data_IF_385010252039
#
_entry.id   IF_385010252039
#
_cell.length_a   1.000
_cell.length_b   1.000
_cell.length_c   1.000
_cell.angle_alpha   90.00
_cell.angle_beta   90.00
_cell.angle_gamma   90.00
#
_symmetry.space_group_name_H-M   'P 1'
#
loop_
_entity.id
_entity.type
_entity.pdbx_description
1 polymer ?
#
# COMPACT_ATOMS: atom_id res chain seq x y z
N UNK A 1 15.67 -25.92 -13.62
CA UNK A 1 14.64 -25.14 -14.60
C UNK A 1 13.68 -25.32 -15.03
N UNK A 2 12.14 -25.20 -14.44
CA UNK A 2 11.32 -25.93 -15.00
C UNK A 2 10.82 -24.85 -16.05
N UNK A 3 11.29 -25.37 -17.52
CA UNK A 3 10.41 -24.41 -18.67
C UNK A 3 9.18 -24.69 -18.84
N UNK A 4 8.28 -23.91 -18.86
CA UNK A 4 7.10 -23.91 -19.91
C UNK A 4 7.18 -24.28 -20.62
N UNK A 5 6.50 -25.24 -21.72
CA UNK A 5 6.49 -25.81 -23.12
C UNK A 5 6.17 -24.51 -23.88
N UNK A 6 6.92 -24.02 -25.02
CA UNK A 6 6.42 -23.00 -25.72
C UNK A 6 7.11 -21.27 -25.53
N UNK A 7 7.00 -21.13 -24.18
CA UNK A 7 7.85 -19.46 -23.61
C UNK A 7 9.56 -19.85 -22.98
N UNK A 8 9.92 -18.59 -23.62
CA UNK A 8 11.51 -18.75 -23.50
C UNK A 8 11.93 -17.86 -22.08
N UNK A 9 10.65 -18.34 -21.12
CA UNK A 9 10.34 -17.87 -19.73
C UNK A 9 11.22 -19.36 -18.67
N UNK A 10 12.04 -18.93 -17.67
CA UNK A 10 12.34 -20.13 -16.94
C UNK A 10 12.18 -19.20 -15.52
N UNK A 11 11.11 -19.99 -14.73
CA UNK A 11 11.32 -19.46 -13.11
C UNK A 11 12.02 -20.48 -12.60
N UNK A 12 13.37 -19.89 -12.03
CA UNK A 12 14.62 -20.24 -11.38
C UNK A 12 14.03 -20.22 -9.84
N UNK A 13 12.86 -19.62 -9.02
CA UNK A 13 12.82 -19.56 -7.91
C UNK A 13 11.28 -19.61 -7.55
N UNK A 14 10.42 -20.17 -6.46
CA UNK A 14 9.40 -19.73 -5.99
C UNK A 14 9.03 -20.20 -4.64
N UNK A 15 8.53 -18.88 -3.96
CA UNK A 15 8.71 -19.48 -2.54
C UNK A 15 6.88 -18.90 -2.15
N UNK A 16 6.00 -19.88 -1.42
CA UNK A 16 4.93 -19.23 -0.71
C UNK A 16 5.59 -18.92 0.89
N UNK A 17 4.62 -18.28 1.43
CA UNK A 17 5.34 -18.04 2.69
C UNK A 17 3.82 -17.08 3.13
N UNK A 18 4.02 -16.62 4.40
CA UNK A 18 3.27 -16.02 5.13
C UNK A 18 3.68 -15.76 6.95
N UNK A 19 2.61 -15.00 7.57
CA UNK A 19 2.64 -15.61 9.56
C UNK A 19 1.25 -14.94 9.51
N UNK A 20 1.24 -16.01 10.81
CA UNK A 20 -0.18 -15.47 11.43
C UNK A 20 0.40 -14.75 12.44
N UNK A 21 -0.61 -13.68 12.66
CA UNK A 21 -0.63 -12.56 13.66
C UNK A 21 -1.69 -12.20 14.31
N UNK A 22 -2.05 -12.46 16.20
CA UNK A 22 -2.84 -12.41 16.83
C UNK A 22 -2.52 -11.26 17.59
N UNK A 23 -3.50 -10.32 17.89
CA UNK A 23 -3.24 -9.11 18.18
C UNK A 23 -4.43 -9.28 19.32
N UNK A 24 -3.84 -8.47 20.64
CA UNK A 24 -5.09 -8.30 21.72
C UNK A 24 -4.92 -6.93 22.09
N UNK A 25 -6.32 -6.38 22.72
CA UNK A 25 -5.71 -4.58 23.01
C UNK A 25 -7.16 -4.78 23.98
N UNK A 26 -6.61 -3.75 25.08
CA UNK A 26 -8.03 -3.68 26.17
C UNK A 26 -7.86 -1.92 26.40
N UNK A 27 -8.75 -1.36 26.17
CA UNK A 27 -9.27 0.15 26.50
C UNK A 27 -10.15 0.35 27.09
N UNK A 28 -9.58 1.32 27.84
CA UNK A 28 -10.12 1.83 29.27
C UNK A 28 -10.98 2.94 29.13
N UNK A 29 -10.89 3.84 27.67
CA UNK A 29 -11.69 5.05 27.27
C UNK A 29 -12.51 4.39 26.76
N UNK A 30 -12.93 3.52 26.01
CA UNK A 30 -13.98 3.06 25.03
C UNK A 30 -13.99 3.52 24.12
N UNK A 31 -12.84 3.28 23.04
CA UNK A 31 -12.39 2.86 21.76
C UNK A 31 -13.61 1.96 20.91
N UNK A 32 -14.43 2.34 19.89
CA UNK A 32 -14.86 1.47 19.23
C UNK A 32 -14.58 0.90 18.41
N UNK A 33 -13.37 1.38 17.80
CA UNK A 33 -12.96 0.99 16.52
C UNK A 33 -11.88 -0.82 16.81
N UNK A 34 -11.91 -1.48 15.70
CA UNK A 34 -11.16 -2.80 15.58
C UNK A 34 -9.59 -2.58 16.31
N UNK A 35 -9.05 -3.30 15.75
CA UNK A 35 -7.61 -3.27 16.17
C UNK A 35 -6.75 -1.74 15.82
N UNK A 36 -7.61 -0.93 14.87
CA UNK A 36 -6.70 0.37 14.37
C UNK A 36 -7.12 1.05 15.04
N UNK A 37 -5.92 1.95 15.58
CA UNK A 37 -6.15 2.91 16.37
C UNK A 37 -6.68 4.45 15.43
N UNK A 38 -7.75 5.16 15.26
CA UNK A 38 -7.75 6.22 14.45
C UNK A 38 -8.36 6.83 14.89
N UNK A 39 -7.22 8.24 15.58
CA UNK A 39 -8.47 9.46 16.29
C UNK A 39 -9.58 9.56 16.13
N UNK A 40 -9.34 10.24 14.63
CA UNK A 40 -10.47 10.69 14.20
C UNK A 40 -11.87 9.74 14.37
N UNK A 41 -11.92 8.46 14.62
CA UNK A 41 -12.85 7.58 14.78
C UNK A 41 -13.12 7.83 16.47
N UNK A 42 -12.52 8.13 17.35
CA UNK A 42 -13.13 8.17 18.63
C UNK A 42 -13.58 9.29 18.82
N UNK A 43 -14.88 8.76 19.63
CA UNK A 43 -16.03 9.49 20.20
C UNK A 43 -16.07 10.64 21.17
N UNK A 44 -16.42 11.47 21.12
CA UNK A 44 -16.21 12.88 21.94
C UNK A 44 -16.97 12.17 23.48
N UNK A 45 -17.93 11.43 23.29
CA UNK A 45 -18.73 10.85 24.74
C UNK A 45 -18.66 9.44 24.01
N UNK A 46 -18.00 8.76 24.79
CA UNK A 46 -18.22 7.36 24.79
C UNK A 46 -19.22 6.46 25.45
N UNK A 47 -19.74 6.16 25.35
CA UNK A 47 -20.97 5.13 26.31
C UNK A 47 -20.21 3.83 26.55
N UNK A 48 -19.52 3.53 26.04
CA UNK A 48 -18.62 2.14 26.24
C UNK A 48 -17.22 2.33 26.92
N UNK A 49 -17.17 2.22 28.28
CA UNK A 49 -16.16 3.15 29.66
C UNK A 49 -15.04 1.44 29.23
N UNK A 50 -14.27 -0.04 29.13
CA UNK A 50 -13.93 -0.64 29.07
C UNK A 50 -14.29 -1.94 27.91
N UNK A 51 -13.66 -2.31 26.68
CA UNK A 51 -13.19 -2.77 25.74
C UNK A 51 -12.14 -3.85 25.39
N UNK A 52 -12.65 -5.33 25.55
CA UNK A 52 -11.28 -6.15 24.95
C UNK A 52 -11.47 -6.45 24.27
N UNK A 53 -10.59 -6.44 23.02
CA UNK A 53 -10.81 -7.20 21.93
C UNK A 53 -9.47 -7.78 21.28
N UNK A 54 -9.69 -9.23 20.44
CA UNK A 54 -8.78 -9.73 19.75
C UNK A 54 -9.32 -10.08 18.34
N UNK A 55 -7.93 -9.59 17.67
CA UNK A 55 -7.98 -10.49 16.01
C UNK A 55 -6.55 -10.44 15.50
N UNK A 56 -6.68 -11.65 14.75
CA UNK A 56 -5.73 -12.42 13.30
C UNK A 56 -5.86 -12.03 12.42
N UNK A 57 -6.91 -11.35 12.20
CA UNK A 57 -7.28 -10.62 10.20
C UNK A 57 -6.20 -10.06 9.64
N UNK A 58 -4.82 -9.80 10.20
CA UNK A 58 -3.78 -9.14 9.58
C UNK A 58 -2.88 -10.38 9.32
N UNK A 59 -2.95 -11.48 9.62
CA UNK A 59 -2.14 -12.78 9.30
C UNK A 59 -2.22 -12.73 7.47
N UNK A 60 -0.46 -12.73 7.07
CA UNK A 60 -0.67 -12.56 5.83
C UNK A 60 -0.45 -13.87 5.18
N UNK A 61 -0.59 -14.30 3.79
CA UNK A 61 -0.13 -14.65 2.97
C UNK A 61 0.81 -14.24 1.54
N UNK A 62 1.99 -14.95 0.86
CA UNK A 62 3.13 -14.27 -0.24
C UNK A 62 2.69 -15.71 -0.72
N UNK A 63 2.99 -15.21 -2.03
CA UNK A 63 3.39 -15.99 -3.04
C UNK A 63 4.35 -14.85 -3.96
N UNK A 64 5.78 -15.83 -4.18
CA UNK A 64 7.04 -15.21 -4.66
C UNK A 64 7.73 -15.52 -5.75
N UNK A 65 7.67 -15.29 -6.81
CA UNK A 65 7.93 -15.87 -7.92
C UNK A 65 9.33 -15.02 -8.87
N UNK A 66 10.31 -16.21 -9.42
CA UNK A 66 11.82 -14.69 -9.68
C UNK A 66 12.05 -15.77 -10.95
N UNK A 67 12.02 -15.27 -12.13
CA UNK A 67 12.39 -15.56 -13.56
C UNK A 67 13.55 -14.89 -13.88
N UNK A 68 13.51 -15.69 -15.60
CA UNK A 68 14.09 -15.17 -15.82
C UNK A 68 13.62 -15.51 -17.83
N UNK A 69 13.52 -14.08 -18.87
CA UNK A 69 13.29 -14.17 -19.74
C UNK A 69 14.46 -13.29 -21.13
N UNK A 70 14.05 -13.89 -21.76
CA UNK A 70 15.44 -12.92 -23.20
C UNK A 70 14.94 -11.91 -22.80
N UNK A 71 13.90 -11.39 -23.36
CA UNK A 71 13.17 -10.08 -23.46
C UNK A 71 13.41 -8.75 -21.70
N UNK A 72 12.82 -9.86 -20.82
CA UNK A 72 13.05 -8.78 -19.57
C UNK A 72 14.10 -8.64 -18.59
N UNK A 73 14.45 -10.20 -18.80
CA UNK A 73 15.82 -9.97 -17.90
C UNK A 73 15.42 -10.94 -16.72
N UNK A 74 15.87 -10.52 -15.59
CA UNK A 74 15.78 -11.07 -14.35
C UNK A 74 14.10 -9.99 -14.11
N UNK A 75 13.14 -10.92 -13.03
CA UNK A 75 11.99 -10.65 -12.92
C UNK A 75 11.41 -11.36 -12.36
N UNK A 76 10.82 -10.43 -11.19
CA UNK A 76 10.17 -11.14 -9.90
C UNK A 76 8.40 -10.52 -9.43
N UNK A 77 7.45 -11.71 -9.72
CA UNK A 77 6.22 -11.49 -9.06
C UNK A 77 5.75 -11.86 -8.04
N UNK A 78 5.03 -10.49 -7.19
CA UNK A 78 4.92 -10.94 -5.49
C UNK A 78 3.73 -11.04 -5.73
N UNK A 79 2.97 -11.55 -5.25
CA UNK A 79 1.42 -11.38 -4.75
C UNK A 79 1.22 -11.74 -3.11
N UNK A 80 0.37 -10.75 -2.19
CA UNK A 80 0.27 -10.95 -0.75
C UNK A 80 -1.04 -10.45 -0.62
N UNK A 81 -1.78 -11.22 0.21
CA UNK A 81 -2.96 -10.58 0.88
C UNK A 81 -2.73 -10.92 2.26
N UNK A 82 -4.03 -10.28 2.96
CA UNK A 82 -4.20 -10.55 4.34
C UNK A 82 -6.10 -10.56 4.48
N UNK A 83 -6.54 -10.76 6.11
CA UNK A 83 -7.96 -11.51 5.89
C UNK A 83 -8.46 -10.28 6.70
N UNK A 84 -7.82 -8.80 6.09
CA UNK A 84 -8.80 -7.42 6.39
C UNK A 84 -10.20 -7.16 5.91
N UNK A 85 -10.25 -8.36 4.54
CA UNK A 85 -11.61 -7.08 3.81
C UNK A 85 -13.14 -7.84 4.42
N UNK A 86 -14.09 -6.51 4.38
CA UNK A 86 -15.09 -7.12 5.18
C UNK A 86 -15.54 -8.23 5.69
N UNK A 87 -16.23 -8.15 6.72
CA UNK A 87 -16.23 -9.91 7.34
C UNK A 87 -15.19 -10.98 7.27
N UNK A 88 -13.79 -10.62 7.22
CA UNK A 88 -12.55 -11.08 7.33
C UNK A 88 -12.44 -11.59 6.08
N UNK A 89 -12.89 -11.20 4.95
CA UNK A 89 -12.44 -12.42 3.79
C UNK A 89 -10.76 -11.41 3.09
N UNK A 90 -10.63 -12.45 2.46
CA UNK A 90 -9.00 -11.96 1.97
C UNK A 90 -9.08 -10.95 1.32
N UNK A 91 -8.04 -9.77 1.62
CA UNK A 91 -8.12 -8.71 1.24
C UNK A 91 -6.81 -8.74 0.31
N UNK A 92 -6.86 -8.53 -1.03
CA UNK A 92 -5.61 -7.96 -1.74
C UNK A 92 -4.32 -6.75 -1.33
N UNK A 93 -3.39 -6.90 -0.53
CA UNK A 93 -2.38 -6.05 -0.44
C UNK A 93 -1.18 -5.88 -1.31
N UNK A 94 -0.79 -6.58 -1.97
CA UNK A 94 0.24 -6.43 -3.36
C UNK A 94 -0.04 -7.22 -4.48
N UNK A 95 -0.13 -7.10 -6.04
CA UNK A 95 0.31 -8.27 -6.72
C UNK A 95 0.76 -7.26 -7.60
N UNK A 96 2.24 -7.53 -8.17
CA UNK A 96 2.49 -6.49 -8.97
C UNK A 96 4.29 -7.70 -9.69
N UNK A 97 4.61 -7.21 -10.55
CA UNK A 97 5.70 -7.73 -11.04
C UNK A 97 6.77 -6.36 -11.74
N UNK A 98 8.28 -6.91 -11.11
CA UNK A 98 9.30 -6.27 -11.21
C UNK A 98 10.29 -6.87 -11.83
N UNK A 99 10.82 -5.85 -13.12
CA UNK A 99 12.34 -6.79 -13.92
C UNK A 99 12.78 -4.97 -14.14
N UNK A 100 14.40 -5.06 -14.21
CA UNK A 100 14.82 -4.05 -14.31
C UNK A 100 14.73 -3.07 -13.05
N UNK A 101 14.43 -2.14 -13.90
CA UNK A 101 14.10 -0.70 -12.65
C UNK A 101 12.80 -0.30 -12.59
N UNK A 102 11.88 -1.27 -13.53
CA UNK A 102 10.39 -1.40 -13.65
C UNK A 102 9.55 -2.21 -12.94
N UNK A 103 9.00 -1.55 -12.06
CA UNK A 103 7.49 -2.39 -11.29
C UNK A 103 6.31 -1.72 -12.03
N UNK A 104 5.32 -2.77 -11.99
CA UNK A 104 4.22 -2.83 -12.70
C UNK A 104 3.07 -3.58 -11.93
N UNK A 105 1.66 -2.78 -11.36
CA UNK A 105 0.70 -3.63 -10.53
C UNK A 105 0.49 -3.08 -9.44
N UNK A 106 -0.47 -3.48 -8.66
CA UNK A 106 -1.22 -3.41 -7.54
C UNK A 106 0.05 -2.90 -6.39
N UNK A 107 0.78 -2.01 -5.97
CA UNK A 107 1.57 -1.75 -4.81
C UNK A 107 1.80 -0.52 -3.98
N UNK A 108 2.32 -0.38 -3.09
CA UNK A 108 2.48 0.93 -2.25
C UNK A 108 2.45 1.98 -3.19
N UNK A 109 2.30 2.91 -2.91
CA UNK A 109 2.43 4.35 -4.02
C UNK A 109 3.64 4.57 -4.17
N UNK A 110 4.45 5.39 -5.15
CA UNK A 110 5.83 6.14 -5.16
C UNK A 110 5.54 7.63 -4.60
N UNK A 111 4.80 7.62 -3.77
CA UNK A 111 4.73 9.13 -2.63
C UNK A 111 4.96 8.45 -1.35
N UNK A 112 4.67 7.42 -0.81
CA UNK A 112 5.67 6.70 0.37
C UNK A 112 6.84 6.52 0.49
N UNK A 113 7.26 7.07 1.68
CA UNK A 113 8.34 6.39 2.58
C UNK A 113 8.11 5.44 3.56
N UNK A 114 8.41 3.86 2.68
CA UNK A 114 8.07 2.45 3.98
C UNK A 114 9.38 2.74 4.37
N UNK A 115 10.36 3.49 4.47
CA UNK A 115 12.12 3.45 4.96
C UNK A 115 11.89 4.05 6.01
N UNK A 116 10.64 4.90 6.41
CA UNK A 116 11.01 6.18 7.41
C UNK A 116 9.56 5.76 8.38
N UNK A 117 9.09 4.34 7.82
CA UNK A 117 7.76 4.17 8.94
C UNK A 117 8.24 3.23 10.32
N UNK A 118 8.05 3.70 11.68
CA UNK A 118 8.55 2.81 12.48
C UNK A 118 7.20 1.62 12.52
N UNK A 119 8.33 0.63 13.33
CA UNK A 119 7.40 -0.83 13.76
C UNK A 119 6.70 -0.20 15.09
N UNK A 120 5.48 -0.48 14.47
CA UNK A 120 4.34 -0.25 15.88
C UNK A 120 3.51 -1.29 16.13
N UNK A 121 3.12 -1.53 16.88
CA UNK A 121 2.12 -3.44 17.45
C UNK A 121 1.08 -2.62 16.83
N UNK A 122 0.71 -1.16 16.82
CA UNK A 122 -0.64 -0.91 16.34
C UNK A 122 -0.62 -0.89 14.16
N UNK A 123 -1.38 -1.34 14.46
CA UNK A 123 -1.99 -1.67 12.80
C UNK A 123 -1.67 -0.88 11.83
N UNK A 124 -2.39 0.40 12.12
CA UNK A 124 -2.55 1.43 11.33
C UNK A 124 -1.34 2.62 11.49
N UNK A 125 -0.28 2.39 12.37
CA UNK A 125 1.27 2.85 12.42
C UNK A 125 0.95 4.34 12.97
N UNK A 126 1.83 5.38 12.56
CA UNK A 126 2.15 6.36 13.36
C UNK A 126 0.67 7.51 12.11
N UNK A 127 0.14 8.46 13.60
CA UNK A 127 -0.49 9.38 12.25
C UNK A 127 0.27 10.32 11.78
N UNK A 128 -0.87 10.57 10.67
CA UNK A 128 0.09 11.66 9.65
C UNK A 128 1.07 10.92 8.49
N UNK A 129 1.73 9.70 8.74
CA UNK A 129 1.62 8.77 7.57
C UNK A 129 0.88 8.39 6.54
N UNK A 130 1.75 9.18 5.52
CA UNK A 130 0.85 8.79 4.01
C UNK A 130 1.12 7.56 3.96
N UNK A 131 0.03 7.10 3.41
CA UNK A 131 -0.06 5.43 3.39
C UNK A 131 -0.87 4.72 2.40
N UNK A 132 -1.06 4.83 1.33
CA UNK A 132 -2.08 4.22 0.34
C UNK A 132 -1.34 3.06 -0.70
N UNK A 133 -1.82 2.17 -1.51
CA UNK A 133 -1.68 1.93 -2.31
C UNK A 133 -2.73 1.96 -3.69
N UNK A 134 -1.91 1.64 -4.90
CA UNK A 134 -2.58 1.71 -6.11
C UNK A 134 -1.80 0.99 -7.36
N UNK A 135 -2.79 0.55 -8.19
CA UNK A 135 -2.15 -0.29 -9.46
C UNK A 135 -1.45 0.83 -10.31
N UNK A 136 -0.02 0.67 -10.47
CA UNK A 136 0.70 1.38 -10.80
C UNK A 136 1.70 1.30 -12.23
N UNK A 137 2.57 2.21 -12.76
CA UNK A 137 3.60 1.54 -13.54
C UNK A 137 4.63 2.79 -12.80
N UNK A 138 5.61 2.09 -12.34
CA UNK A 138 7.04 2.70 -11.90
C UNK A 138 8.12 2.16 -12.40
N UNK A 139 8.83 3.20 -12.57
CA UNK A 139 10.07 3.24 -12.67
C UNK A 139 11.31 3.93 -11.53
N UNK A 140 12.25 3.43 -11.47
CA UNK A 140 13.07 3.49 -10.32
C UNK A 140 14.91 3.79 -10.52
N UNK A 141 15.06 5.09 -10.60
CA UNK A 141 16.78 4.80 -11.05
C UNK A 141 17.75 5.08 -9.65
N UNK A 142 18.69 3.88 -9.92
CA UNK A 142 19.83 3.58 -8.90
C UNK A 142 21.36 3.50 -9.24
N UNK A 143 21.41 4.40 -11.23
CA UNK A 143 22.21 4.66 -10.99
C UNK A 143 23.55 5.70 -10.51
N UNK A 144 23.26 6.57 -9.04
CA UNK A 144 24.09 7.09 -8.79
C UNK A 144 24.45 6.52 -7.57
N UNK A 145 25.32 6.61 -7.27
CA UNK A 145 25.99 6.20 -5.65
C UNK A 145 24.78 7.24 -4.07
N UNK A 146 24.49 6.40 -3.51
CA UNK A 146 23.53 6.79 -2.48
C UNK A 146 22.19 7.48 -3.21
N UNK A 147 21.97 7.91 -4.11
CA UNK A 147 20.82 8.59 -4.56
C UNK A 147 20.03 7.70 -5.32
N UNK A 148 18.45 7.66 -5.03
CA UNK A 148 17.65 7.13 -5.80
C UNK A 148 15.96 7.64 -6.32
N UNK A 149 16.14 8.22 -7.31
CA UNK A 149 15.00 8.51 -8.09
C UNK A 149 13.69 7.58 -8.49
N UNK A 150 12.67 7.88 -7.81
CA UNK A 150 10.97 6.92 -8.44
C UNK A 150 10.25 7.92 -9.12
N UNK A 151 10.24 7.73 -10.39
CA UNK A 151 8.53 8.39 -11.06
C UNK A 151 7.99 7.25 -11.28
N UNK A 152 6.32 7.95 -11.09
CA UNK A 152 5.22 6.38 -11.21
C UNK A 152 4.03 7.63 -11.91
N UNK A 153 3.04 6.42 -12.54
CA UNK A 153 1.60 6.49 -12.63
C UNK A 153 0.89 6.03 -11.80
N UNK A 154 -0.08 6.29 -11.69
CA UNK A 154 -0.74 5.38 -10.79
C UNK A 154 -2.44 5.87 -10.80
N UNK A 155 -3.08 4.66 -10.63
CA UNK A 155 -4.56 4.80 -10.66
C UNK A 155 -4.90 5.87 -9.76
N UNK A 156 -5.69 6.66 -9.76
CA UNK A 156 -6.13 7.62 -8.34
C UNK A 156 -7.09 6.96 -7.55
N UNK A 157 -6.18 7.21 -6.28
CA UNK A 157 -6.53 6.88 -5.20
C UNK A 157 -7.04 8.31 -4.00
N UNK A 158 -8.30 8.61 -4.97
CA UNK A 158 -8.70 9.44 -3.91
C UNK A 158 -10.16 9.68 -3.09
N UNK A 159 -9.54 9.90 -1.70
CA UNK A 159 -10.62 10.17 -0.26
C UNK A 159 -11.13 11.28 -0.26
N UNK A 160 -12.24 11.24 0.02
CA UNK A 160 -12.24 12.82 0.67
C UNK A 160 -13.60 13.17 1.23
N UNK A 161 -13.59 13.95 1.65
CA UNK A 161 -15.03 14.35 2.40
C UNK A 161 -16.15 14.41 1.78
N UNK A 162 -17.26 13.79 2.06
CA UNK A 162 -18.35 13.80 1.37
C UNK A 162 -19.73 14.17 1.96
N UNK A 163 -20.28 15.52 1.20
CA UNK A 163 -21.56 15.20 1.73
C UNK A 163 -22.87 15.29 1.06
N UNK A 164 -24.18 16.13 1.49
CA UNK A 164 -25.51 15.75 0.39
C UNK A 164 -25.65 16.21 -0.61
N UNK A 165 -24.27 17.30 -0.76
CA UNK A 165 -23.91 18.46 -2.15
C UNK A 165 -23.04 17.96 -2.62
N UNK A 166 -22.16 16.95 -2.08
CA UNK A 166 -20.98 17.07 -3.42
C UNK A 166 -20.70 15.53 -3.11
N UNK A 167 -20.25 14.82 -3.81
CA UNK A 167 -19.71 13.65 -4.52
C UNK A 167 -18.57 13.57 -4.99
N UNK A 168 -17.48 12.52 -4.75
CA UNK A 168 -16.62 12.41 -5.39
C UNK A 168 -16.16 11.56 -6.72
N UNK A 169 -16.17 12.35 -7.81
CA UNK A 169 -16.83 11.37 -9.35
C UNK A 169 -15.86 11.20 -9.57
N UNK A 170 -15.44 10.28 -10.85
CA UNK A 170 -14.77 9.40 -11.65
C UNK A 170 -13.14 10.23 -11.73
N UNK A 171 -12.69 9.79 -11.35
CA UNK A 171 -10.99 10.86 -11.65
C UNK A 171 -10.53 10.75 -12.98
N UNK A 172 -10.52 11.90 -13.34
CA UNK A 172 -10.40 11.94 -14.95
C UNK A 172 -8.34 11.97 -15.96
N UNK A 173 -7.78 11.77 -14.72
CA UNK A 173 -6.60 11.22 -14.58
C UNK A 173 -5.93 10.73 -14.20
N UNK A 174 -4.71 10.18 -14.44
CA UNK A 174 -3.90 9.24 -13.16
C UNK A 174 -3.17 10.10 -12.45
N UNK A 175 -2.72 9.55 -11.32
CA UNK A 175 -1.52 10.24 -10.33
C UNK A 175 -0.39 10.18 -10.84
N UNK A 176 0.32 11.01 -10.84
CA UNK A 176 1.70 10.93 -10.94
C UNK A 176 2.57 11.78 -10.02
N UNK A 177 3.62 10.83 -9.81
CA UNK A 177 4.72 11.05 -8.51
C UNK A 177 5.95 10.73 -9.10
N UNK A 178 6.90 11.67 -8.33
CA UNK A 178 7.95 11.72 -8.59
C UNK A 178 9.09 12.16 -6.85
N UNK A 179 9.95 10.91 -6.77
CA UNK A 179 10.71 11.74 -5.29
C UNK A 179 11.88 10.91 -5.70
N UNK A 180 12.87 12.05 -4.83
CA UNK A 180 14.19 11.85 -5.01
C UNK A 180 14.63 11.31 -3.64
N UNK A 181 15.84 10.57 -3.16
CA UNK A 181 16.32 10.27 -2.31
C UNK A 181 17.49 10.13 -1.89
N UNK A 182 18.10 10.17 -0.65
CA UNK A 182 19.68 10.15 -0.65
C UNK A 182 19.62 9.59 0.75
N UNK A 183 20.67 8.37 0.36
CA UNK A 183 21.01 8.11 1.71
C UNK A 183 22.44 8.05 1.86
N UNK A 184 22.68 8.46 3.50
CA UNK A 184 24.39 8.76 3.93
C UNK A 184 25.00 7.87 4.55
N UNK A 185 23.72 6.54 5.13
CA UNK A 185 24.04 5.43 5.82
C UNK A 185 22.95 4.33 5.31
N UNK A 186 23.01 3.28 5.76
CA UNK A 186 22.26 2.01 5.90
C UNK A 186 20.84 2.13 6.87
N UNK A 187 21.04 3.39 7.30
CA UNK A 187 20.12 3.78 8.20
C UNK A 187 19.21 5.01 8.42
N UNK A 188 19.48 5.53 7.28
CA UNK A 188 19.64 7.44 7.65
C UNK A 188 19.36 7.50 5.99
N UNK A 189 17.99 8.30 5.93
CA UNK A 189 18.05 9.00 4.42
C UNK A 189 17.49 10.25 4.69
N UNK A 190 17.15 11.26 3.52
CA UNK A 190 16.19 11.98 3.26
C UNK A 190 15.89 11.47 1.98
N UNK A 191 14.40 11.62 1.63
CA UNK A 191 13.71 11.40 1.17
C UNK A 191 12.47 12.73 0.42
N UNK A 192 12.51 13.44 -0.29
CA UNK A 192 11.73 14.15 -1.28
C UNK A 192 10.70 13.90 -2.02
N UNK A 193 9.03 13.95 -2.10
CA UNK A 193 8.52 13.79 -3.01
C UNK A 193 7.49 14.70 -3.49
N UNK A 194 6.79 14.39 -4.64
CA UNK A 194 5.64 15.24 -5.17
C UNK A 194 4.67 14.61 -5.78
N UNK A 195 3.56 14.76 -6.10
CA UNK A 195 2.35 14.01 -6.46
C UNK A 195 1.62 15.19 -7.56
N UNK A 196 1.44 14.78 -8.18
CA UNK A 196 0.37 15.73 -9.48
C UNK A 196 -0.88 14.85 -9.55
N UNK A 197 -2.22 15.69 -9.07
CA UNK A 197 -3.28 14.68 -8.78
C UNK A 197 -4.57 15.63 -9.21
N UNK A 198 -5.24 14.79 -9.89
CA UNK A 198 -6.51 15.59 -9.85
C UNK A 198 -7.38 15.15 -9.38
N UNK A 199 -8.28 16.04 -8.56
CA UNK A 199 -9.71 15.93 -7.71
C UNK A 199 -10.83 16.24 -8.39
N UNK A 200 -11.98 15.36 -8.87
CA UNK A 200 -13.24 15.72 -9.58
C UNK A 200 -14.39 15.18 -8.37
N UNK A 201 -15.17 16.50 -8.68
CA UNK A 201 -16.65 16.73 -7.86
C UNK A 201 -17.31 16.48 -8.15
N UNK A 202 -18.81 16.00 -8.02
CA UNK A 202 -19.92 16.06 -8.69
C UNK A 202 -20.77 16.82 -7.64
N UNK A 203 -21.63 17.97 -8.21
CA UNK A 203 -22.33 18.56 -7.01
C UNK A 203 -23.81 17.91 -7.67
N UNK A 204 -24.72 17.55 -6.45
CA UNK A 204 -25.60 16.73 -6.08
C UNK A 204 -26.68 18.11 -6.42
N UNK A 205 -27.50 18.22 -7.67
CA UNK A 205 -28.42 19.37 -7.64
C UNK A 205 -29.56 18.61 -7.67
N UNK A 206 -30.15 18.59 -6.07
CA UNK A 206 -31.33 18.62 -5.38
C UNK A 206 -32.34 19.46 -5.79
N UNK A 207 -33.38 18.76 -7.11
CA UNK A 207 -34.13 19.65 -7.81
C UNK A 207 -34.63 19.99 -6.49
N UNK A 208 -35.46 20.83 -6.07
CA UNK A 208 -36.37 21.13 -4.89
C UNK A 208 -37.28 21.59 -5.89
#
# INVERSE_FOLDING_TARGET
>A
CACLVGSEMCIRDRGIGGYVRATGEYDFGGIVDDIDFVPANIPSISKIKNQFQMDASTATIFLKLVGHTRLLGDFTVYTAGNFRGGDKTFQLRNAYMSFRNITVGYTYGGFMDLGALPSTIDFQGPNGATFYRATQLSYTYKGLKDFRFQASIEAPAVDGTTSSQFEIAQQRMPDFTASAQYSWNSSSHLRVGGIIRSMTYTLSLIHI
#
